data_IF_462152102696
#
_entry.id   IF_462152102696
#
_cell.length_a   1.000
_cell.length_b   1.000
_cell.length_c   1.000
_cell.angle_alpha   90.00
_cell.angle_beta   90.00
_cell.angle_gamma   90.00
#
_symmetry.space_group_name_H-M   'P 1'
#
loop_
_entity.id
_entity.type
_entity.pdbx_description
1 polymer ?
#
# COMPACT_ATOMS: atom_id res chain seq x y z
N UNK A 1 -9.86 16.46 -5.04
CA UNK A 1 -8.38 16.47 -6.21
C UNK A 1 -8.95 15.48 -7.77
N UNK A 2 -8.60 16.13 -8.67
CA UNK A 2 -8.83 15.25 -9.78
C UNK A 2 -7.41 15.33 -10.42
N UNK A 3 -6.78 13.90 -10.51
CA UNK A 3 -5.22 13.61 -10.80
C UNK A 3 -5.35 14.16 -12.41
N UNK A 4 -4.38 14.30 -12.84
CA UNK A 4 -3.85 14.31 -14.30
C UNK A 4 -3.25 13.42 -14.62
N UNK A 5 -4.70 12.51 -15.31
CA UNK A 5 -4.03 10.99 -15.77
C UNK A 5 -3.19 10.87 -16.96
N UNK A 6 -1.74 10.88 -17.39
CA UNK A 6 -1.43 10.51 -18.64
C UNK A 6 -0.39 9.34 -18.41
N UNK A 7 0.59 8.84 -17.10
CA UNK A 7 1.20 7.99 -17.04
C UNK A 7 0.70 7.17 -16.07
N UNK A 8 0.41 5.81 -16.72
CA UNK A 8 -0.11 4.64 -15.29
C UNK A 8 1.08 3.57 -15.29
N UNK A 9 1.93 3.63 -14.25
CA UNK A 9 2.00 1.80 -13.94
C UNK A 9 1.50 1.16 -13.56
N UNK A 10 1.68 0.09 -14.04
CA UNK A 10 1.13 -1.42 -13.22
C UNK A 10 1.78 -1.83 -12.97
N UNK A 11 1.26 -2.41 -11.57
CA UNK A 11 1.95 -3.10 -10.97
C UNK A 11 1.08 -4.62 -10.66
N UNK A 12 1.91 -5.90 -10.87
CA UNK A 12 0.91 -7.16 -10.74
C UNK A 12 1.90 -7.45 -8.94
N UNK A 13 0.92 -8.70 -8.81
CA UNK A 13 1.44 -9.28 -7.66
C UNK A 13 2.70 -9.80 -7.83
N UNK A 14 2.36 -11.01 -8.21
CA UNK A 14 3.80 -11.35 -9.04
C UNK A 14 4.09 -12.43 -10.46
N UNK A 15 5.34 -12.14 -10.94
CA UNK A 15 5.60 -12.42 -12.17
C UNK A 15 5.45 -13.28 -12.90
N UNK A 16 4.95 -14.54 -12.00
CA UNK A 16 4.41 -15.70 -12.25
C UNK A 16 3.17 -16.28 -12.88
N UNK A 17 2.23 -14.76 -12.33
CA UNK A 17 1.10 -14.98 -12.50
C UNK A 17 0.09 -14.39 -13.86
N UNK A 18 -0.54 -15.30 -14.46
CA UNK A 18 -0.88 -14.69 -15.97
C UNK A 18 -2.21 -14.40 -15.49
N UNK A 19 -1.55 -12.70 -15.65
CA UNK A 19 -2.52 -11.37 -15.49
C UNK A 19 -2.52 -11.18 -16.72
N UNK A 20 -4.04 -10.72 -17.21
CA UNK A 20 -4.78 -10.40 -18.41
C UNK A 20 -4.07 -8.66 -19.07
N UNK A 21 -2.56 -8.66 -19.13
CA UNK A 21 -1.87 -7.64 -19.62
C UNK A 21 -2.63 -7.23 -20.29
N UNK A 22 -2.93 -7.74 -21.98
CA UNK A 22 -3.36 -6.78 -22.92
C UNK A 22 -5.14 -6.71 -22.26
N UNK A 23 -5.93 -7.11 -21.84
CA UNK A 23 -6.85 -6.63 -21.43
C UNK A 23 -7.15 -5.35 -20.43
N UNK A 24 -6.06 -5.37 -19.37
CA UNK A 24 -5.78 -4.04 -18.84
C UNK A 24 -5.01 -3.24 -19.51
N UNK A 25 -4.47 -3.49 -20.47
CA UNK A 25 -3.49 -2.12 -21.90
C UNK A 25 -4.58 -1.97 -21.93
N UNK A 26 -6.13 -2.49 -22.93
CA UNK A 26 -6.39 -2.01 -23.96
C UNK A 26 -7.46 -1.27 -23.45
N UNK A 27 -7.99 -1.57 -22.28
CA UNK A 27 -8.75 -0.76 -21.10
C UNK A 27 -8.53 1.01 -20.90
N UNK A 28 -7.10 0.85 -20.55
CA UNK A 28 -6.38 2.15 -20.44
C UNK A 28 -6.18 2.99 -22.20
N UNK A 29 -5.54 1.98 -23.04
CA UNK A 29 -5.25 2.96 -24.40
C UNK A 29 -6.35 3.00 -25.16
N UNK A 30 -7.92 2.45 -24.52
CA UNK A 30 -8.35 3.14 -25.38
C UNK A 30 -9.60 4.35 -24.70
N UNK A 31 -9.04 4.64 -23.53
CA UNK A 31 -9.04 6.76 -23.49
C UNK A 31 -7.83 7.10 -23.39
N UNK A 32 -6.82 6.84 -24.05
CA UNK A 32 -5.90 7.74 -24.45
C UNK A 32 -4.94 7.34 -23.59
N UNK A 33 -4.34 6.46 -22.23
CA UNK A 33 -3.73 6.44 -21.35
C UNK A 33 -2.42 5.68 -22.02
N UNK A 34 -1.21 6.14 -21.18
CA UNK A 34 -0.22 5.43 -21.67
C UNK A 34 0.16 4.42 -20.37
N UNK A 35 0.00 3.29 -20.37
CA UNK A 35 0.03 2.45 -19.59
C UNK A 35 1.88 1.08 -19.66
N UNK A 36 2.42 1.38 -18.50
CA UNK A 36 3.78 0.78 -18.56
C UNK A 36 3.46 -0.72 -17.34
N UNK A 37 3.72 -1.99 -18.09
CA UNK A 37 3.70 -2.92 -17.09
C UNK A 37 5.10 -2.82 -16.68
N UNK A 38 5.18 -2.91 -14.83
CA UNK A 38 6.36 -2.09 -14.17
C UNK A 38 6.80 -3.90 -13.51
N UNK A 39 8.01 -3.98 -13.69
CA UNK A 39 8.92 -5.11 -13.00
C UNK A 39 9.05 -5.01 -11.62
N UNK A 40 9.14 -6.22 -10.84
CA UNK A 40 9.22 -6.14 -9.29
C UNK A 40 10.36 -5.33 -8.82
N UNK A 41 11.75 -5.27 -9.94
CA UNK A 41 12.41 -4.13 -9.78
C UNK A 41 12.73 -2.91 -9.80
N UNK A 42 12.06 -2.78 -10.99
CA UNK A 42 11.91 -1.52 -11.85
C UNK A 42 11.88 0.04 -11.14
N UNK A 43 12.89 0.89 -11.59
CA UNK A 43 13.24 2.24 -10.46
C UNK A 43 11.92 3.15 -10.60
N UNK A 44 11.99 3.97 -9.14
CA UNK A 44 10.69 4.65 -9.59
C UNK A 44 10.64 5.78 -10.49
N UNK A 45 9.86 5.99 -11.30
CA UNK A 45 8.94 6.36 -12.68
C UNK A 45 8.46 7.54 -12.01
N UNK A 46 8.10 8.06 -13.06
CA UNK A 46 7.52 9.94 -12.77
C UNK A 46 6.37 9.43 -13.74
N UNK A 47 4.88 8.38 -12.82
CA UNK A 47 4.03 7.68 -12.31
C UNK A 47 2.69 8.78 -12.20
N UNK A 48 1.75 9.10 -12.87
CA UNK A 48 0.68 10.07 -12.54
C UNK A 48 -0.19 8.88 -11.51
N UNK A 49 -0.33 7.84 -11.68
CA UNK A 49 -0.57 6.55 -11.18
C UNK A 49 -0.52 5.23 -11.04
N UNK A 50 -0.37 4.97 -10.19
CA UNK A 50 0.09 3.30 -10.07
C UNK A 50 -0.95 2.18 -9.69
N UNK A 51 -1.52 1.39 -10.27
CA UNK A 51 -2.24 0.45 -10.65
C UNK A 51 -1.96 -0.73 -10.58
N UNK A 52 -2.53 -1.14 -9.11
CA UNK A 52 -1.87 -2.72 -8.32
C UNK A 52 -2.75 -3.85 -8.52
N UNK A 53 -2.18 -4.51 -9.30
CA UNK A 53 -3.08 -5.80 -9.58
C UNK A 53 -2.93 -6.88 -8.80
N UNK A 54 -3.68 -6.80 -7.47
CA UNK A 54 -3.14 -8.18 -6.38
C UNK A 54 -4.10 -7.54 -5.26
N UNK A 55 -3.43 -8.17 -4.11
CA UNK A 55 -4.61 -7.98 -2.59
C UNK A 55 -3.70 -6.94 -1.95
N UNK A 56 -3.71 -6.62 -0.70
CA UNK A 56 -3.28 -5.86 0.10
C UNK A 56 -1.78 -5.90 0.49
N UNK A 57 -1.05 -6.61 0.26
CA UNK A 57 0.74 -6.99 -0.08
C UNK A 57 1.12 -6.32 -1.02
N UNK A 58 0.20 -5.83 -2.77
CA UNK A 58 0.84 -5.10 -3.83
C UNK A 58 0.53 -3.81 -3.57
N UNK A 59 -0.70 -3.53 -2.63
CA UNK A 59 -0.58 -1.99 -2.37
C UNK A 59 0.64 -1.61 -1.49
N UNK A 60 0.98 -2.37 -0.30
CA UNK A 60 1.89 -1.87 0.26
C UNK A 60 2.85 -1.50 -0.40
N UNK A 61 3.61 -2.32 -1.28
CA UNK A 61 4.45 -2.95 -2.52
C UNK A 61 4.69 -1.45 -2.97
N UNK A 62 3.42 -0.92 -3.61
CA UNK A 62 3.29 -0.02 -4.76
C UNK A 62 3.30 1.60 -3.66
N UNK A 63 3.33 1.37 -2.56
CA UNK A 63 3.69 2.43 -1.59
C UNK A 63 4.90 2.36 -1.23
N UNK A 64 5.88 2.13 -0.99
CA UNK A 64 7.01 1.54 -0.53
C UNK A 64 7.92 1.91 -1.71
N UNK A 65 7.24 1.45 -3.34
CA UNK A 65 7.97 2.39 -4.05
C UNK A 65 7.52 3.45 -4.75
N UNK A 66 6.86 3.42 -4.79
CA UNK A 66 6.18 4.66 -5.19
C UNK A 66 5.54 5.82 -4.20
N UNK A 67 6.39 6.30 -3.33
CA UNK A 67 5.78 7.34 -2.40
C UNK A 67 5.77 8.30 -2.89
N UNK A 68 4.47 8.83 -2.34
CA UNK A 68 3.86 9.96 -3.09
C UNK A 68 3.05 9.91 -4.24
N UNK A 69 2.77 8.48 -5.04
CA UNK A 69 2.39 8.38 -5.86
C UNK A 69 0.91 7.52 -5.78
N UNK A 70 -0.31 8.26 -6.33
CA UNK A 70 -1.22 7.50 -5.94
C UNK A 70 -1.73 6.12 -6.65
N UNK A 71 -2.11 5.21 -5.94
CA UNK A 71 -2.07 4.01 -5.87
C UNK A 71 -3.74 3.66 -6.21
N UNK A 72 -4.13 3.05 -7.24
CA UNK A 72 -5.55 2.49 -7.21
C UNK A 72 -5.52 0.58 -7.66
N UNK A 73 -5.76 -0.03 -6.34
CA UNK A 73 -5.97 -1.26 -6.14
C UNK A 73 -7.18 -2.11 -6.44
N UNK A 74 -6.62 -3.41 -7.57
CA UNK A 74 -7.50 -4.33 -8.10
C UNK A 74 -7.39 -5.48 -7.61
N UNK A 75 -7.95 -6.10 -6.80
CA UNK A 75 -8.42 -7.11 -6.26
C UNK A 75 -8.44 -8.52 -7.42
N UNK A 76 -7.28 -9.19 -7.41
CA UNK A 76 -7.06 -10.43 -8.59
C UNK A 76 -6.81 -11.61 -7.29
N UNK A 77 -7.15 -11.93 -5.86
CA UNK A 77 -7.16 -13.02 -5.29
C UNK A 77 -8.43 -13.11 -4.09
N UNK A 78 -7.72 -13.15 -2.88
CA UNK A 78 -8.86 -13.37 -1.92
C UNK A 78 -8.92 -11.53 -1.43
N UNK A 79 -10.18 -11.21 -1.05
CA UNK A 79 -10.75 -9.60 -0.93
C UNK A 79 -9.65 -9.20 0.37
N UNK A 80 -9.11 -8.14 0.08
CA UNK A 80 -8.52 -6.85 0.41
C UNK A 80 -9.43 -5.89 1.24
N UNK A 81 -8.16 -5.34 1.93
CA UNK A 81 -9.30 -3.78 2.82
C UNK A 81 -8.80 -2.97 2.01
N UNK A 82 -7.70 -2.89 0.94
CA UNK A 82 -7.07 -1.48 0.57
C UNK A 82 -7.29 -1.45 -0.88
N UNK A 83 -8.23 -2.12 -1.63
CA UNK A 83 -8.41 -2.92 -3.01
C UNK A 83 -10.25 -1.87 -3.24
N UNK A 84 -10.01 -1.47 -4.70
CA UNK A 84 -11.34 -0.60 -4.55
C UNK A 84 -12.71 -1.75 -5.45
N UNK A 85 -12.02 -2.44 -5.63
CA UNK A 85 -12.96 -3.25 -6.08
C UNK A 85 -12.32 -5.00 -7.04
N UNK A 86 -13.05 -5.63 -7.70
CA UNK A 86 -12.46 -7.16 -7.93
C UNK A 86 -12.12 -7.09 -9.32
N UNK A 87 -11.55 -7.92 -9.83
CA UNK A 87 -11.01 -7.95 -11.51
C UNK A 87 -12.45 -7.99 -12.27
N UNK A 88 -13.39 -8.83 -11.45
CA UNK A 88 -14.86 -8.45 -12.62
C UNK A 88 -15.10 -6.75 -12.78
N UNK A 89 -14.99 -5.78 -12.17
CA UNK A 89 -15.10 -4.26 -12.00
C UNK A 89 -14.56 -3.76 -12.62
N UNK A 90 -12.98 -4.32 -13.18
CA UNK A 90 -11.97 -3.47 -13.61
C UNK A 90 -12.14 -2.65 -15.10
N UNK A 91 -13.13 -2.78 -15.84
CA UNK A 91 -13.76 -1.72 -16.72
C UNK A 91 -14.69 -1.07 -16.35
N UNK A 92 -15.37 -1.38 -14.95
CA UNK A 92 -16.23 -0.28 -14.78
C UNK A 92 -15.15 0.66 -13.70
N UNK A 93 -14.70 0.39 -12.90
CA UNK A 93 -13.58 1.51 -11.98
C UNK A 93 -13.09 1.83 -13.05
N UNK A 94 -11.85 1.64 -14.24
CA UNK A 94 -11.24 2.36 -15.24
C UNK A 94 -12.08 3.26 -15.65
N UNK A 95 -13.60 3.09 -16.03
CA UNK A 95 -13.94 3.95 -16.44
C UNK A 95 -14.63 5.21 -15.37
N UNK A 96 -14.73 5.00 -14.19
CA UNK A 96 -14.97 5.59 -13.58
C UNK A 96 -13.21 6.74 -13.19
N UNK A 97 -12.31 5.98 -12.99
CA UNK A 97 -11.08 6.93 -12.80
C UNK A 97 -11.07 7.71 -13.95
N UNK A 98 -11.45 7.55 -15.04
CA UNK A 98 -11.55 8.40 -16.46
C UNK A 98 -12.51 9.79 -16.60
N UNK A 99 -13.86 8.79 -16.14
CA UNK A 99 -15.04 10.21 -15.57
C UNK A 99 -14.27 11.01 -14.51
N UNK A 100 -13.20 10.79 -14.06
CA UNK A 100 -12.97 11.67 -12.86
C UNK A 100 -13.81 11.37 -11.25
N UNK A 101 -15.14 9.91 -11.20
CA UNK A 101 -15.77 9.67 -10.34
C UNK A 101 -15.14 9.26 -9.43
N UNK A 102 -14.17 9.15 -8.85
CA UNK A 102 -13.53 8.67 -7.54
C UNK A 102 -12.73 9.30 -6.40
N UNK A 103 -12.85 8.99 -5.04
CA UNK A 103 -12.21 9.98 -3.83
C UNK A 103 -10.84 9.27 -3.67
N UNK A 104 -9.92 10.34 -3.53
CA UNK A 104 -8.19 10.24 -2.97
C UNK A 104 -8.39 9.93 -1.56
N UNK A 105 -8.03 9.06 -1.29
CA UNK A 105 -7.97 9.02 0.46
C UNK A 105 -6.59 8.99 0.75
N UNK A 106 -6.15 9.94 1.72
CA UNK A 106 -4.75 10.07 2.50
C UNK A 106 -4.57 8.94 3.46
N UNK A 107 -3.39 8.03 3.47
CA UNK A 107 -3.06 7.23 3.80
C UNK A 107 -1.88 7.99 5.18
N UNK A 108 -1.67 7.96 6.56
CA UNK A 108 -0.97 8.02 7.37
C UNK A 108 -0.25 7.23 7.30
N UNK A 109 1.57 7.51 7.11
CA UNK A 109 2.16 6.64 7.09
C UNK A 109 3.55 7.22 8.31
N UNK A 110 4.07 6.40 9.03
CA UNK A 110 5.08 6.54 10.35
C UNK A 110 6.16 6.78 9.49
N UNK A 111 7.13 7.69 10.21
CA UNK A 111 8.47 7.29 10.03
C UNK A 111 9.27 6.96 11.24
N UNK A 112 9.58 5.77 11.23
CA UNK A 112 10.21 4.22 11.50
C UNK A 112 11.87 5.03 11.76
N UNK A 113 12.61 5.94 13.35
CA UNK A 113 13.49 5.98 13.26
C UNK A 113 14.54 5.09 14.27
N UNK A 114 15.67 4.25 14.44
CA UNK A 114 15.99 2.93 14.80
C UNK A 114 17.67 3.39 14.33
N UNK A 115 18.57 2.98 15.47
CA UNK A 115 20.32 2.84 15.33
C UNK A 115 20.33 2.02 13.97
N UNK A 116 20.79 2.73 12.79
CA UNK A 116 21.73 2.06 11.89
C UNK A 116 20.36 2.37 10.55
N UNK A 117 19.59 3.59 10.75
CA UNK A 117 18.58 3.60 9.63
C UNK A 117 17.26 4.27 10.31
N UNK A 118 15.78 4.30 8.93
CA UNK A 118 14.72 5.06 9.15
C UNK A 118 14.10 4.29 8.16
N UNK A 119 12.74 4.27 7.99
CA UNK A 119 12.12 3.50 7.35
C UNK A 119 10.95 4.02 7.34
N UNK A 120 9.81 4.31 6.26
CA UNK A 120 8.70 4.46 6.07
C UNK A 120 7.99 3.20 6.54
N UNK A 121 6.56 3.07 7.01
CA UNK A 121 6.16 2.31 7.77
C UNK A 121 4.45 2.54 7.44
N UNK A 122 3.76 1.84 6.25
CA UNK A 122 2.56 1.79 6.12
C UNK A 122 1.70 1.39 7.20
N UNK A 123 1.60 0.27 7.74
CA UNK A 123 0.89 -0.78 8.40
C UNK A 123 1.69 -0.70 10.38
N UNK A 124 2.53 -1.01 10.62
CA UNK A 124 3.05 -1.35 11.57
C UNK A 124 4.05 -1.62 11.69
N UNK A 125 5.07 -1.04 13.16
CA UNK A 125 6.31 -1.43 13.36
C UNK A 125 6.33 -2.19 14.82
N UNK A 126 6.81 -3.53 15.01
CA UNK A 126 6.96 -4.32 15.60
C UNK A 126 8.41 -4.21 16.17
N UNK A 127 8.39 -3.78 17.52
CA UNK A 127 9.94 -3.90 18.68
C UNK A 127 9.17 -5.40 19.80
N UNK A 128 10.33 -6.86 18.95
CA UNK A 128 9.75 -7.94 19.85
C UNK A 128 11.36 -8.27 20.33
N UNK A 129 11.06 -9.13 21.00
CA UNK A 129 12.37 -9.82 21.87
C UNK A 129 12.17 -11.14 21.62
N UNK A 130 13.41 -11.71 21.04
CA UNK A 130 13.45 -12.92 21.15
C UNK A 130 13.80 -13.98 21.69
N UNK A 131 13.64 -13.87 23.36
CA UNK A 131 13.78 -14.49 24.24
C UNK A 131 13.62 -14.67 25.27
N UNK A 132 13.22 -13.38 26.38
CA UNK A 132 13.20 -12.28 27.24
C UNK A 132 12.17 -11.40 26.99
N UNK A 133 11.35 -11.15 28.17
CA UNK A 133 10.56 -10.18 28.67
C UNK A 133 11.08 -8.68 28.30
N UNK A 134 10.63 -7.85 27.45
CA UNK A 134 11.28 -6.39 27.56
C UNK A 134 10.95 -5.72 28.39
N UNK A 135 11.27 -4.72 29.27
CA UNK A 135 10.73 -3.68 30.09
C UNK A 135 11.16 -2.16 28.72
N UNK A 136 9.68 -1.99 28.11
CA UNK A 136 10.12 -0.70 27.15
C UNK A 136 9.32 0.43 27.57
N UNK A 137 10.10 1.35 28.03
CA UNK A 137 9.67 2.50 28.22
C UNK A 137 9.26 3.35 26.85
N UNK A 138 7.88 3.82 26.85
CA UNK A 138 7.05 4.89 25.99
C UNK A 138 6.72 6.43 26.80
N UNK A 139 7.44 6.97 25.60
CA UNK A 139 7.77 8.38 25.44
C UNK A 139 6.39 8.67 24.82
N UNK A 140 5.68 10.17 24.98
CA UNK A 140 4.79 10.96 23.93
C UNK A 140 5.36 12.50 24.09
N UNK A 141 6.31 12.54 23.04
CA UNK A 141 6.42 14.27 23.15
C UNK A 141 7.26 14.47 24.42
N UNK A 142 8.38 13.30 24.42
CA UNK A 142 9.33 13.57 25.68
C UNK A 142 8.66 13.28 26.66
N UNK A 143 7.81 13.13 27.03
CA UNK A 143 7.04 12.80 28.01
C UNK A 143 6.59 11.67 28.42
N UNK A 144 7.81 10.38 29.46
CA UNK A 144 7.24 9.33 29.51
C UNK A 144 5.46 8.72 29.83
N UNK A 145 4.99 8.26 29.22
CA UNK A 145 3.63 7.55 29.70
C UNK A 145 3.94 6.72 30.56
N UNK A 146 4.57 5.78 29.89
CA UNK A 146 4.35 4.34 30.79
C UNK A 146 5.70 2.93 30.26
N UNK A 147 5.84 2.17 31.56
CA UNK A 147 7.01 1.45 31.09
C UNK A 147 5.97 0.11 31.15
N UNK A 148 5.72 -0.63 29.46
CA UNK A 148 5.37 -1.79 29.60
C UNK A 148 6.42 -3.24 29.97
N UNK A 149 5.68 -4.60 30.60
CA UNK A 149 6.97 -5.36 30.35
C UNK A 149 5.78 -6.43 29.73
N UNK A 150 6.41 -7.05 28.49
CA UNK A 150 6.08 -7.77 27.58
C UNK A 150 7.06 -8.55 27.03
N UNK A 151 6.50 -9.37 26.08
CA UNK A 151 7.56 -9.93 24.61
C UNK A 151 7.56 -8.69 23.50
N UNK A 152 6.93 -7.66 23.66
CA UNK A 152 7.25 -6.52 22.72
C UNK A 152 6.48 -5.60 22.76
N UNK A 153 6.34 -4.79 21.89
CA UNK A 153 5.36 -3.34 21.50
C UNK A 153 5.09 -3.18 20.08
N UNK A 154 3.78 -3.10 19.92
CA UNK A 154 3.58 -2.75 18.51
C UNK A 154 2.87 -1.48 18.20
N UNK A 155 3.62 -0.20 17.06
CA UNK A 155 3.12 0.46 16.51
C UNK A 155 2.34 0.74 15.38
N UNK A 156 1.47 1.18 15.14
CA UNK A 156 0.70 1.03 14.17
C UNK A 156 -0.13 2.05 13.51
N UNK A 157 -0.46 2.16 12.42
CA UNK A 157 -1.64 3.43 11.27
C UNK A 157 -2.80 2.93 11.45
N UNK A 158 -4.08 3.48 10.96
CA UNK A 158 -5.00 3.29 10.87
C UNK A 158 -5.05 2.27 9.77
N UNK A 159 -4.24 2.79 9.07
CA UNK A 159 -3.94 1.18 7.47
C UNK A 159 -3.93 -0.20 8.29
N UNK A 160 -2.79 -0.45 9.23
CA UNK A 160 -2.34 -1.16 9.80
C UNK A 160 -3.64 -1.88 10.39
N UNK A 161 -4.28 -1.04 10.96
CA UNK A 161 -5.26 -1.66 11.51
C UNK A 161 -6.53 -3.30 11.78
N UNK A 162 -6.10 -3.61 10.09
CA UNK A 162 -6.41 -4.58 9.22
C UNK A 162 -5.28 -5.56 9.18
N UNK A 163 -3.82 -5.43 10.10
CA UNK A 163 -2.40 -6.55 9.62
C UNK A 163 -2.58 -7.21 10.89
N UNK A 164 -1.24 -7.07 11.50
CA UNK A 164 -1.40 -7.61 12.78
C UNK A 164 -1.86 -7.02 13.77
N UNK A 165 -2.35 -5.89 14.15
CA UNK A 165 -2.94 -5.25 14.86
C UNK A 165 -4.43 -5.65 15.38
N UNK A 166 -4.86 -6.60 14.40
CA UNK A 166 -6.31 -7.02 14.11
C UNK A 166 -6.27 -8.23 14.90
N UNK A 167 -5.15 -9.16 14.63
CA UNK A 167 -5.46 -10.17 15.48
C UNK A 167 -4.41 -9.92 17.26
N UNK A 168 -3.73 -8.72 17.27
CA UNK A 168 -3.53 -8.48 18.78
C UNK A 168 -4.77 -7.52 19.80
N UNK A 169 -6.17 -7.74 18.57
CA UNK A 169 -7.51 -7.20 19.54
C UNK A 169 -7.42 -6.14 19.72
N UNK A 170 -6.70 -4.80 18.75
CA UNK A 170 -7.21 -3.48 18.76
C UNK A 170 -7.54 -3.12 17.55
#
# INVERSE_FOLDING_TARGET
MMLELRKIGVLPRDEDLDYPVDEVRGLFDAHGLDVSFLEADAAPADLDLVVALGGDGTVLRAFDRFPGCPVLAINFGTVGFLTAGDRKDLAQIVQLLVDGRYVVSERLVLLCRYPGGEDLVYNEVTLRARHKLLFTDVFVDDAKIRTIRGDGVVVGTPTGSTGLLMSMGA
#
